data_IF_664494881084
#
_entry.id   IF_664494881084
#
_cell.length_a   1.000
_cell.length_b   1.000
_cell.length_c   1.000
_cell.angle_alpha   90.00
_cell.angle_beta   90.00
_cell.angle_gamma   90.00
#
_symmetry.space_group_name_H-M   'P 1'
#
loop_
_entity.id
_entity.type
_entity.pdbx_description
1 polymer ?
#
# COMPACT_ATOMS: atom_id res chain seq x y z
N UNK A 1 21.05 1.72 -39.39
CA UNK A 1 21.08 1.25 -38.49
C UNK A 1 22.08 0.11 -38.71
N UNK A 2 23.29 -1.01 -38.37
CA UNK A 2 23.33 -2.61 -38.51
C UNK A 2 22.29 -3.23 -37.79
N UNK A 3 22.97 -4.82 -38.29
CA UNK A 3 22.44 -5.82 -37.01
C UNK A 3 22.92 -5.83 -35.98
N UNK A 4 24.51 -5.66 -35.58
CA UNK A 4 24.67 -5.04 -34.64
C UNK A 4 24.51 -3.60 -33.72
N UNK A 5 24.55 -2.86 -33.92
CA UNK A 5 24.02 -1.52 -33.35
C UNK A 5 22.65 -2.22 -33.26
N UNK A 6 21.72 -2.57 -33.70
CA UNK A 6 20.06 -3.02 -33.20
C UNK A 6 20.54 -3.90 -32.21
N UNK A 7 21.32 -5.03 -32.04
CA UNK A 7 21.53 -5.90 -31.34
C UNK A 7 21.97 -5.43 -29.75
N UNK A 8 23.07 -4.68 -29.81
CA UNK A 8 23.23 -4.07 -29.30
C UNK A 8 22.43 -2.93 -28.07
N UNK A 9 21.33 -2.57 -29.62
CA UNK A 9 20.34 -1.25 -28.20
C UNK A 9 19.24 -2.80 -27.64
N UNK A 10 18.85 -3.33 -28.70
CA UNK A 10 18.30 -5.05 -27.59
C UNK A 10 18.50 -5.32 -26.63
N UNK A 11 20.29 -5.34 -26.47
CA UNK A 11 20.72 -6.18 -25.40
C UNK A 11 20.77 -5.79 -24.37
N UNK A 12 21.24 -3.74 -24.62
CA UNK A 12 21.10 -3.37 -23.24
C UNK A 12 19.73 -2.69 -22.36
N UNK A 13 18.64 -3.23 -23.11
CA UNK A 13 17.00 -2.56 -22.52
C UNK A 13 16.89 -4.16 -22.59
N UNK A 14 16.59 -5.14 -23.05
CA UNK A 14 15.84 -6.70 -22.92
C UNK A 14 16.79 -7.77 -22.27
N UNK A 15 18.34 -7.28 -22.24
CA UNK A 15 19.12 -8.75 -21.77
C UNK A 15 18.55 -9.46 -20.82
N UNK A 16 18.83 -8.45 -19.87
CA UNK A 16 18.66 -8.78 -18.39
C UNK A 16 17.31 -9.63 -17.82
N UNK A 17 16.10 -8.97 -18.39
CA UNK A 17 15.06 -10.05 -18.29
C UNK A 17 14.96 -11.33 -19.36
N UNK A 18 15.54 -11.43 -20.49
CA UNK A 18 15.33 -12.64 -20.90
C UNK A 18 16.72 -13.02 -20.54
N UNK A 19 17.47 -13.08 -19.81
CA UNK A 19 18.43 -13.46 -19.05
C UNK A 19 17.62 -14.75 -17.66
N UNK A 20 17.38 -13.57 -17.46
CA UNK A 20 16.60 -14.30 -15.44
C UNK A 20 15.32 -14.83 -15.84
N UNK A 21 14.55 -14.99 -17.16
CA UNK A 21 13.56 -15.38 -17.37
C UNK A 21 14.00 -16.68 -18.07
N UNK A 22 15.14 -16.65 -18.84
CA UNK A 22 15.54 -17.82 -19.49
C UNK A 22 16.32 -19.00 -18.21
N UNK A 23 17.31 -18.47 -16.79
CA UNK A 23 17.98 -19.01 -16.31
C UNK A 23 16.16 -19.61 -15.66
N UNK A 24 15.57 -19.01 -14.98
CA UNK A 24 14.69 -19.43 -13.93
C UNK A 24 13.61 -20.18 -15.07
N UNK A 25 13.23 -20.38 -15.80
CA UNK A 25 12.53 -21.33 -16.99
C UNK A 25 13.30 -22.82 -16.72
N UNK A 26 14.66 -22.51 -16.93
CA UNK A 26 15.73 -23.64 -16.82
C UNK A 26 15.37 -24.05 -15.30
N UNK A 27 15.82 -23.35 -14.46
CA UNK A 27 16.26 -24.50 -13.34
C UNK A 27 14.40 -24.88 -12.90
N UNK A 28 13.61 -24.15 -12.39
CA UNK A 28 12.22 -23.72 -12.52
C UNK A 28 11.25 -25.42 -12.70
N UNK A 29 11.49 -25.53 -14.31
CA UNK A 29 11.25 -26.30 -14.90
C UNK A 29 11.77 -27.73 -14.46
N UNK A 30 12.77 -27.74 -13.82
CA UNK A 30 13.76 -29.47 -13.50
C UNK A 30 13.20 -29.74 -12.13
N UNK A 31 13.17 -28.22 -11.33
CA UNK A 31 12.36 -28.57 -10.11
C UNK A 31 11.13 -28.56 -9.69
N UNK A 32 10.11 -27.99 -10.91
CA UNK A 32 8.48 -28.03 -10.67
C UNK A 32 8.31 -28.74 -11.92
N UNK A 33 7.60 -30.13 -12.28
CA UNK A 33 6.72 -30.61 -12.76
C UNK A 33 5.50 -29.61 -13.18
N UNK A 34 5.62 -29.61 -14.69
CA UNK A 34 3.92 -29.13 -15.02
C UNK A 34 2.77 -28.96 -14.77
N UNK A 35 2.21 -29.26 -13.94
CA UNK A 35 1.02 -30.11 -13.27
C UNK A 35 -0.54 -30.10 -13.73
N UNK A 36 -1.60 -30.59 -14.27
CA UNK A 36 -2.93 -30.36 -14.68
C UNK A 36 -3.61 -29.03 -14.01
N UNK A 37 -3.76 -28.74 -12.32
CA UNK A 37 -3.91 -27.99 -11.80
C UNK A 37 -3.48 -26.74 -12.60
N UNK A 38 -2.10 -26.69 -12.72
CA UNK A 38 -1.40 -25.33 -13.77
C UNK A 38 -1.93 -24.89 -14.91
N UNK A 39 -2.19 -25.86 -15.48
CA UNK A 39 -2.61 -26.27 -17.32
C UNK A 39 -4.04 -25.52 -17.11
N UNK A 40 -4.68 -25.95 -16.34
CA UNK A 40 -6.08 -25.90 -16.04
C UNK A 40 -6.63 -24.08 -15.25
N UNK A 41 -5.40 -23.43 -15.05
CA UNK A 41 -5.64 -22.42 -14.45
C UNK A 41 -4.69 -21.27 -15.55
N UNK A 42 -3.93 -21.65 -15.89
CA UNK A 42 -3.41 -20.78 -17.29
C UNK A 42 -4.94 -21.02 -18.49
N UNK A 43 -5.24 -21.83 -18.50
CA UNK A 43 -6.24 -22.02 -19.71
C UNK A 43 -7.64 -21.02 -19.60
N UNK A 44 -7.68 -21.50 -18.00
CA UNK A 44 -9.10 -20.14 -17.75
C UNK A 44 -8.66 -19.21 -17.92
N UNK A 45 -7.59 -18.45 -17.32
CA UNK A 45 -6.69 -17.44 -17.55
C UNK A 45 -7.17 -16.78 -19.03
N UNK A 46 -6.49 -17.26 -19.68
CA UNK A 46 -7.03 -17.09 -21.19
C UNK A 46 -7.88 -16.91 -21.30
N UNK A 47 -8.87 -17.98 -21.35
CA UNK A 47 -10.49 -17.55 -21.45
C UNK A 47 -11.07 -16.71 -20.94
N UNK A 48 -10.43 -16.48 -19.80
CA UNK A 48 -11.33 -14.81 -19.26
C UNK A 48 -10.82 -13.61 -19.70
N UNK A 49 -9.47 -13.50 -20.55
CA UNK A 49 -8.80 -12.67 -20.93
C UNK A 49 -9.57 -12.21 -22.65
N UNK A 50 -9.50 -13.77 -23.29
CA UNK A 50 -10.48 -12.92 -24.39
C UNK A 50 -11.71 -12.72 -24.29
N UNK A 51 -12.68 -13.33 -23.06
CA UNK A 51 -13.85 -13.21 -22.74
C UNK A 51 -14.51 -11.89 -22.49
N UNK A 52 -13.18 -10.82 -21.68
CA UNK A 52 -13.07 -9.67 -21.26
C UNK A 52 -13.23 -8.65 -22.61
N UNK A 53 -12.01 -9.43 -23.83
CA UNK A 53 -11.84 -8.58 -24.75
C UNK A 53 -13.02 -8.19 -25.72
N UNK A 54 -13.51 -9.45 -25.72
CA UNK A 54 -14.96 -9.96 -26.23
C UNK A 54 -16.19 -8.51 -25.78
N UNK A 55 -16.14 -8.79 -24.88
CA UNK A 55 -17.11 -7.74 -23.71
C UNK A 55 -17.15 -6.32 -23.87
N UNK A 56 -15.92 -6.10 -23.66
CA UNK A 56 -15.54 -4.66 -23.60
C UNK A 56 -15.09 -4.24 -24.79
N UNK A 57 -14.71 -4.28 -25.97
CA UNK A 57 -14.25 -4.21 -26.68
C UNK A 57 -14.76 -4.60 -28.12
N UNK A 58 -15.64 -5.23 -28.19
CA UNK A 58 -16.42 -6.12 -29.02
C UNK A 58 -15.49 -6.49 -30.24
N UNK A 59 -14.74 -7.35 -30.20
CA UNK A 59 -13.11 -7.79 -30.79
C UNK A 59 -12.69 -6.78 -31.33
N UNK A 60 -12.83 -5.66 -31.65
CA UNK A 60 -11.98 -4.63 -31.73
C UNK A 60 -10.52 -4.62 -31.72
N UNK A 61 -9.87 -5.19 -30.16
CA UNK A 61 -9.03 -5.77 -29.82
C UNK A 61 -8.45 -7.02 -29.91
N UNK A 62 -7.84 -7.40 -30.49
CA UNK A 62 -7.80 -8.93 -30.58
C UNK A 62 -6.58 -9.25 -28.87
N UNK A 63 -6.58 -10.74 -28.97
CA UNK A 63 -5.85 -11.64 -28.01
C UNK A 63 -4.36 -11.29 -28.03
N UNK A 64 -4.29 -11.24 -29.21
CA UNK A 64 -2.23 -11.16 -29.34
C UNK A 64 -1.83 -9.60 -29.07
N UNK A 65 -2.91 -9.09 -29.92
CA UNK A 65 -2.70 -7.54 -29.11
C UNK A 65 -2.88 -7.47 -28.03
N UNK A 66 -4.00 -7.52 -27.17
CA UNK A 66 -3.35 -7.13 -25.76
C UNK A 66 -2.69 -7.94 -25.19
N UNK A 67 -1.75 -9.27 -25.16
CA UNK A 67 -1.12 -9.78 -24.49
C UNK A 67 0.65 -9.18 -25.45
N UNK A 68 0.40 -9.21 -26.38
CA UNK A 68 2.07 -8.25 -26.62
C UNK A 68 1.97 -6.71 -26.16
N UNK A 69 0.84 -5.76 -25.99
CA UNK A 69 0.80 -4.80 -25.20
C UNK A 69 1.37 -4.80 -23.76
N UNK A 70 0.30 -5.62 -23.09
CA UNK A 70 0.23 -5.53 -21.06
C UNK A 70 1.43 -6.62 -21.18
N UNK A 71 1.65 -7.91 -21.65
CA UNK A 71 2.50 -8.88 -20.81
C UNK A 71 4.18 -8.67 -22.12
N UNK A 72 4.36 -8.43 -23.30
CA UNK A 72 5.32 -7.99 -24.06
C UNK A 72 5.84 -9.30 -24.88
N UNK A 73 4.51 -10.45 -25.68
CA UNK A 73 4.45 -11.70 -25.84
C UNK A 73 3.40 -11.76 -27.29
N UNK A 74 3.77 -12.19 -27.97
CA UNK A 74 3.02 -12.09 -29.40
C UNK A 74 2.25 -12.97 -29.95
N UNK A 75 2.55 -13.97 -29.03
CA UNK A 75 1.81 -15.68 -29.26
C UNK A 75 1.28 -16.19 -27.87
N UNK A 76 -0.16 -16.87 -28.27
CA UNK A 76 -0.91 -17.39 -27.12
C UNK A 76 0.17 -18.09 -26.44
N UNK A 77 1.21 -19.22 -27.35
CA UNK A 77 1.98 -20.08 -26.82
C UNK A 77 2.74 -19.31 -25.51
N UNK A 78 4.11 -18.45 -26.29
CA UNK A 78 4.93 -17.75 -25.35
C UNK A 78 4.24 -17.19 -24.16
N UNK A 79 2.61 -16.32 -24.44
CA UNK A 79 2.13 -15.92 -23.26
C UNK A 79 1.64 -17.01 -22.40
N UNK A 80 1.27 -18.83 -22.56
CA UNK A 80 1.64 -19.72 -21.73
C UNK A 80 2.78 -20.26 -21.08
N UNK A 81 3.76 -20.43 -21.92
CA UNK A 81 5.31 -19.87 -21.38
C UNK A 81 5.46 -19.34 -20.16
N UNK A 82 5.14 -17.91 -20.54
CA UNK A 82 5.67 -16.78 -19.28
C UNK A 82 4.30 -17.33 -18.44
N UNK A 83 3.16 -17.42 -18.01
CA UNK A 83 2.46 -17.70 -16.97
C UNK A 83 2.69 -18.70 -16.49
N UNK A 84 3.29 -19.82 -17.03
CA UNK A 84 3.73 -21.09 -16.36
C UNK A 84 4.95 -20.96 -15.40
N UNK A 85 5.62 -19.85 -16.32
CA UNK A 85 7.36 -19.28 -15.36
C UNK A 85 6.85 -18.56 -13.98
N UNK A 86 5.45 -17.90 -14.24
CA UNK A 86 5.18 -17.05 -12.80
C UNK A 86 4.42 -18.05 -12.21
N UNK A 87 3.47 -18.99 -12.57
CA UNK A 87 3.35 -19.93 -11.50
C UNK A 87 4.02 -20.85 -10.93
N UNK A 88 5.50 -21.36 -11.58
CA UNK A 88 6.52 -22.01 -10.58
C UNK A 88 7.18 -21.13 -9.88
N UNK A 89 7.41 -19.92 -10.28
CA UNK A 89 8.13 -18.79 -9.47
C UNK A 89 7.17 -18.74 -8.30
N UNK A 90 6.33 -18.64 -8.42
CA UNK A 90 4.75 -18.94 -6.89
C UNK A 90 5.14 -19.77 -6.11
N UNK A 91 5.24 -21.28 -6.43
CA UNK A 91 5.72 -22.54 -6.04
C UNK A 91 7.13 -22.08 -5.42
N UNK A 92 8.28 -21.66 -5.77
CA UNK A 92 9.59 -21.85 -5.40
C UNK A 92 9.37 -20.82 -3.98
N UNK A 93 8.78 -19.20 -4.17
CA UNK A 93 8.44 -18.32 -2.86
C UNK A 93 8.10 -19.55 -2.14
N UNK A 94 6.80 -19.93 -2.39
CA UNK A 94 6.02 -20.79 -1.35
C UNK A 94 6.67 -21.50 -0.54
N UNK A 95 7.27 -22.80 -1.36
CA UNK A 95 8.59 -23.55 -0.62
C UNK A 95 9.51 -22.71 0.20
N UNK A 96 9.81 -21.89 -0.41
CA UNK A 96 11.34 -20.94 0.30
C UNK A 96 10.80 -20.14 1.58
N UNK A 97 9.24 -19.74 1.57
CA UNK A 97 8.58 -19.65 2.78
C UNK A 97 8.30 -20.52 3.73
N UNK A 98 7.78 -21.60 3.52
CA UNK A 98 7.83 -22.75 4.13
C UNK A 98 8.91 -23.26 4.79
N UNK A 99 10.08 -23.13 4.89
CA UNK A 99 11.54 -23.89 5.00
C UNK A 99 12.14 -22.90 5.69
N UNK A 100 12.16 -21.71 5.33
CA UNK A 100 12.69 -20.14 5.79
C UNK A 100 12.47 -19.52 6.92
N UNK A 101 10.41 -19.36 6.71
CA UNK A 101 9.72 -18.69 7.52
C UNK A 101 8.97 -19.06 8.47
N UNK A 102 9.49 -19.58 9.68
CA UNK A 102 8.93 -19.99 11.05
C UNK A 102 7.35 -19.39 11.07
N UNK A 103 6.17 -20.26 11.81
CA UNK A 103 5.69 -19.53 12.83
C UNK A 103 5.69 -18.52 13.66
N UNK A 104 6.79 -18.95 14.54
CA UNK A 104 7.33 -17.77 15.28
C UNK A 104 7.14 -16.78 14.83
N UNK A 105 8.76 -16.75 13.76
CA UNK A 105 8.50 -15.11 13.56
C UNK A 105 6.83 -14.58 13.03
N UNK A 106 6.31 -15.56 11.81
CA UNK A 106 5.04 -14.59 11.55
C UNK A 106 4.13 -14.04 12.67
N UNK A 107 4.49 -15.00 13.75
CA UNK A 107 3.63 -14.45 14.88
C UNK A 107 4.33 -13.22 15.41
N UNK A 108 5.47 -13.08 15.71
CA UNK A 108 6.38 -12.33 16.38
C UNK A 108 5.99 -11.18 15.95
N UNK A 109 5.76 -10.77 14.30
CA UNK A 109 5.63 -9.97 13.55
C UNK A 109 3.97 -9.27 13.65
N UNK A 110 3.10 -10.19 13.73
CA UNK A 110 1.78 -9.78 14.16
C UNK A 110 1.85 -9.48 15.35
N UNK A 111 2.20 -10.03 16.05
CA UNK A 111 2.13 -9.52 17.40
C UNK A 111 2.64 -7.98 18.07
N UNK A 112 4.07 -7.81 17.18
CA UNK A 112 4.36 -6.39 17.65
C UNK A 112 4.46 -5.08 16.54
N UNK A 113 3.68 -5.70 15.17
CA UNK A 113 3.85 -5.16 14.09
C UNK A 113 2.62 -4.70 13.54
N UNK A 114 1.82 -5.52 13.63
CA UNK A 114 0.53 -5.53 13.09
C UNK A 114 -0.41 -5.23 14.89
N UNK A 115 -1.01 -3.19 14.68
CA UNK A 115 -1.86 -2.86 15.42
C UNK A 115 -3.34 -3.13 14.96
N UNK A 116 -4.37 -4.02 15.25
CA UNK A 116 -5.74 -4.31 14.85
C UNK A 116 -6.30 -2.91 15.04
N UNK A 117 -7.65 -2.95 14.66
CA UNK A 117 -8.27 -1.69 14.36
C UNK A 117 -8.59 -0.96 15.85
N UNK A 118 -8.22 0.21 15.97
CA UNK A 118 -8.41 1.01 17.55
C UNK A 118 -9.70 1.84 17.65
N UNK A 119 -10.09 2.54 18.82
CA UNK A 119 -11.06 3.53 18.84
C UNK A 119 -10.21 4.72 19.78
N UNK A 120 -10.74 5.80 18.73
CA UNK A 120 -9.61 6.99 19.29
C UNK A 120 -10.98 8.14 19.15
N UNK A 121 -10.47 9.27 20.01
CA UNK A 121 -10.90 10.63 19.65
C UNK A 121 -9.75 11.94 19.48
N UNK A 122 -10.19 12.66 18.68
CA UNK A 122 -9.00 13.58 18.56
C UNK A 122 -9.55 15.28 18.48
N UNK A 123 -9.00 16.10 18.99
CA UNK A 123 -9.16 17.72 18.49
C UNK A 123 -8.31 18.15 17.52
N UNK A 124 -8.60 18.59 16.06
CA UNK A 124 -7.34 18.73 15.63
C UNK A 124 -7.44 20.86 15.56
N UNK A 125 -6.15 21.01 15.60
CA UNK A 125 -5.89 22.73 15.84
C UNK A 125 -5.43 22.76 14.12
N UNK A 126 -5.83 23.63 13.14
CA UNK A 126 -5.24 23.53 11.94
C UNK A 126 -4.44 25.62 12.05
N UNK A 127 -3.17 25.43 11.80
CA UNK A 127 -3.00 26.56 11.18
C UNK A 127 -3.39 27.21 10.02
N UNK A 128 -4.00 28.26 10.15
CA UNK A 128 -4.36 29.38 9.50
C UNK A 128 -3.57 30.14 8.41
N UNK A 129 -2.65 28.78 7.74
CA UNK A 129 -1.99 29.48 6.22
C UNK A 129 -2.53 29.43 5.79
N UNK A 130 -2.31 30.37 4.62
CA UNK A 130 -1.91 30.45 2.59
C UNK A 130 -0.50 30.82 2.26
N UNK A 131 -0.35 30.62 0.93
CA UNK A 131 0.31 30.14 -0.16
C UNK A 131 0.47 31.88 -0.77
N UNK A 132 0.22 33.02 -0.23
CA UNK A 132 0.48 34.09 -0.33
C UNK A 132 1.24 35.18 1.38
N UNK A 133 1.15 33.97 2.39
CA UNK A 133 1.96 34.01 3.19
C UNK A 133 3.46 34.55 3.22
N UNK A 134 4.30 35.14 3.74
CA UNK A 134 5.61 35.16 4.26
C UNK A 134 6.21 34.07 5.42
N UNK A 135 7.24 33.35 5.05
CA UNK A 135 7.40 32.11 5.94
C UNK A 135 7.42 32.67 7.56
N UNK A 136 7.56 34.16 7.72
CA UNK A 136 7.47 34.14 8.99
C UNK A 136 6.01 34.40 9.52
N UNK A 137 5.29 34.70 8.88
CA UNK A 137 3.65 34.70 9.14
C UNK A 137 3.15 33.36 9.28
N UNK A 138 3.78 32.24 7.96
CA UNK A 138 3.15 30.80 8.61
C UNK A 138 3.88 30.01 9.64
N UNK A 139 4.71 30.74 10.33
CA UNK A 139 5.91 30.18 11.34
C UNK A 139 5.12 30.67 12.34
N UNK A 140 4.05 32.00 12.18
CA UNK A 140 3.77 32.44 13.65
C UNK A 140 2.21 31.63 13.36
N UNK A 141 1.81 31.39 12.51
CA UNK A 141 0.41 30.90 12.62
C UNK A 141 0.41 29.26 12.87
N UNK A 142 1.80 28.62 12.92
CA UNK A 142 1.93 27.23 13.22
C UNK A 142 2.20 27.42 14.71
N UNK A 143 2.79 28.40 15.17
CA UNK A 143 3.44 28.54 16.73
C UNK A 143 1.46 29.29 17.82
N UNK A 144 1.00 29.91 16.83
CA UNK A 144 -0.84 30.46 17.21
C UNK A 144 -1.32 28.88 17.36
N UNK A 145 -1.38 28.28 16.63
CA UNK A 145 -1.90 26.67 16.62
C UNK A 145 -1.55 25.57 17.54
N UNK A 146 -0.08 25.81 17.80
CA UNK A 146 0.41 25.06 18.76
C UNK A 146 -0.13 25.38 20.04
N UNK A 147 -0.07 27.12 20.85
CA UNK A 147 -0.63 27.29 21.51
C UNK A 147 -1.80 26.77 22.37
N UNK A 148 -2.98 27.10 20.84
CA UNK A 148 -3.95 26.66 21.40
C UNK A 148 -4.08 24.77 21.72
N UNK A 149 -3.68 24.08 21.16
CA UNK A 149 -3.62 22.84 20.83
C UNK A 149 -2.51 22.72 22.92
N UNK A 150 -1.89 23.24 22.87
CA UNK A 150 -1.43 23.18 24.68
C UNK A 150 -2.67 23.89 25.29
N UNK A 151 -3.04 25.26 25.27
CA UNK A 151 -4.63 25.51 26.00
C UNK A 151 -5.30 24.47 26.36
N UNK A 152 -5.34 23.50 25.53
CA UNK A 152 -6.57 22.58 25.52
C UNK A 152 -5.73 21.75 26.33
N UNK A 153 -4.83 20.91 26.58
CA UNK A 153 -4.52 19.99 26.93
C UNK A 153 -3.82 20.56 28.01
N UNK A 154 -4.06 21.90 28.84
CA UNK A 154 -4.77 22.21 29.85
C UNK A 154 -5.17 22.26 30.89
N UNK A 155 -6.51 22.16 29.75
CA UNK A 155 -7.91 22.23 30.32
C UNK A 155 -8.13 20.98 30.77
N UNK A 156 -7.98 19.97 29.87
CA UNK A 156 -7.89 18.36 30.15
C UNK A 156 -7.26 17.86 31.38
N UNK A 157 -5.89 18.75 31.79
CA UNK A 157 -4.86 18.39 32.73
C UNK A 157 -6.13 18.94 34.45
N UNK A 158 -6.89 19.86 34.01
CA UNK A 158 -7.84 20.71 34.72
C UNK A 158 -9.27 19.92 34.78
N UNK A 159 -9.64 18.63 34.15
CA UNK A 159 -10.44 17.86 34.38
C UNK A 159 -11.97 18.01 33.29
N UNK A 160 -11.53 18.71 32.26
CA UNK A 160 -12.46 19.41 31.51
C UNK A 160 -12.45 18.14 30.65
N UNK A 161 -13.98 17.84 30.39
CA UNK A 161 -14.21 17.10 29.67
C UNK A 161 -14.02 17.11 27.66
N UNK A 162 -13.24 16.25 27.31
CA UNK A 162 -12.83 15.89 26.34
C UNK A 162 -13.83 16.01 24.90
N UNK A 163 -15.06 15.66 24.63
CA UNK A 163 -15.95 15.90 24.11
C UNK A 163 -16.34 17.06 23.66
N UNK A 164 -16.50 18.17 25.12
CA UNK A 164 -16.84 19.62 24.98
C UNK A 164 -15.80 20.03 24.37
N UNK A 165 -14.57 19.86 24.62
CA UNK A 165 -13.52 20.58 23.98
C UNK A 165 -12.79 20.28 22.64
N UNK A 166 -13.42 18.64 22.34
CA UNK A 166 -13.09 18.75 20.70
C UNK A 166 -14.71 19.16 20.06
N UNK A 167 -16.08 19.51 20.35
CA UNK A 167 -17.07 20.46 19.94
C UNK A 167 -16.66 21.84 19.73
N UNK A 168 -15.69 22.39 20.87
CA UNK A 168 -15.77 24.09 21.02
C UNK A 168 -14.41 24.31 20.17
N UNK A 169 -13.50 23.59 20.44
CA UNK A 169 -12.21 24.38 19.64
C UNK A 169 -11.88 22.91 18.01
N UNK A 170 -12.47 21.70 17.69
CA UNK A 170 -11.32 21.03 16.79
C UNK A 170 -12.14 21.43 15.30
N UNK A 171 -10.89 21.74 14.61
CA UNK A 171 -11.20 22.13 13.00
C UNK A 171 -11.99 21.23 12.29
N UNK A 172 -11.30 19.79 12.33
CA UNK A 172 -11.98 18.45 12.11
C UNK A 172 -13.82 18.38 12.15
N UNK A 173 -14.51 19.11 11.41
CA UNK A 173 -15.71 18.91 11.21
C UNK A 173 -16.47 18.10 10.88
N UNK A 174 -15.94 16.52 10.33
CA UNK A 174 -16.43 15.18 10.57
C UNK A 174 -16.39 14.82 11.59
N UNK A 175 -16.00 15.03 12.97
CA UNK A 175 -15.99 14.16 14.15
C UNK A 175 -16.04 15.62 15.56
N UNK A 176 -15.86 16.90 14.99
CA UNK A 176 -16.18 18.04 16.30
C UNK A 176 -16.99 17.97 17.02
N UNK A 177 -18.60 17.88 16.23
CA UNK A 177 -19.69 17.71 17.24
C UNK A 177 -19.98 15.87 17.57
N UNK A 178 -19.52 15.28 17.48
CA UNK A 178 -19.11 13.88 18.06
C UNK A 178 -18.25 13.59 18.83
N UNK A 179 -17.81 14.99 19.29
CA UNK A 179 -16.91 15.02 20.77
C UNK A 179 -15.65 14.39 20.10
N UNK A 180 -15.39 14.54 18.85
CA UNK A 180 -13.55 14.13 17.85
C UNK A 180 -13.69 12.71 18.22
N UNK A 181 -14.67 11.71 17.95
CA UNK A 181 -14.89 10.38 18.03
C UNK A 181 -14.35 9.92 16.20
N UNK A 182 -13.45 8.72 16.09
CA UNK A 182 -13.13 8.97 14.74
C UNK A 182 -13.73 7.44 14.14
N UNK A 183 -14.56 6.90 15.18
CA UNK A 183 -14.87 5.51 15.73
C UNK A 183 -13.64 4.63 15.23
N UNK A 184 -14.19 3.03 14.64
CA UNK A 184 -13.03 1.95 14.62
C UNK A 184 -12.25 2.43 13.54
N UNK A 185 -11.18 2.62 13.50
CA UNK A 185 -9.60 2.76 12.06
C UNK A 185 -8.43 2.04 12.37
N UNK A 186 -7.85 1.32 11.96
CA UNK A 186 -6.87 0.90 11.54
C UNK A 186 -5.77 2.20 11.70
N UNK A 187 -4.53 1.77 12.24
CA UNK A 187 -3.97 3.35 12.89
C UNK A 187 -2.78 3.00 11.36
N UNK A 188 -2.61 2.33 10.77
CA UNK A 188 -1.93 2.21 9.24
C UNK A 188 -2.58 3.13 8.29
N UNK A 189 -3.51 3.23 7.97
CA UNK A 189 -4.18 4.20 7.68
C UNK A 189 -4.15 5.79 8.17
N UNK A 190 -3.40 6.12 8.82
CA UNK A 190 -3.48 7.42 9.70
C UNK A 190 -2.27 7.74 9.44
N UNK A 191 -1.70 9.22 9.24
CA UNK A 191 -0.39 10.11 9.40
C UNK A 191 -0.01 9.17 10.63
N UNK A 192 1.53 8.92 10.13
CA UNK A 192 2.47 8.30 11.34
C UNK A 192 2.97 8.93 12.20
N UNK A 193 2.69 10.23 12.43
CA UNK A 193 3.10 10.89 13.63
C UNK A 193 0.98 10.57 14.59
N UNK A 194 0.10 10.52 14.11
CA UNK A 194 -1.20 10.49 14.89
C UNK A 194 -0.50 8.69 15.16
N UNK A 195 -0.47 7.58 14.42
CA UNK A 195 -0.29 6.69 14.37
C UNK A 195 0.52 6.67 15.92
N UNK A 196 1.69 6.71 15.50
CA UNK A 196 2.50 6.52 16.42
C UNK A 196 2.22 7.39 18.36
N UNK A 197 1.61 8.27 17.77
CA UNK A 197 0.68 8.99 19.20
C UNK A 197 -0.35 8.05 20.23
N UNK A 198 -1.02 7.37 19.24
CA UNK A 198 -2.67 6.63 19.71
C UNK A 198 -2.08 5.59 20.44
N UNK A 199 -1.11 4.93 19.47
CA UNK A 199 -0.80 3.54 19.64
C UNK A 199 -0.31 3.24 21.09
N UNK A 200 0.52 4.43 21.32
CA UNK A 200 1.28 4.18 22.72
C UNK A 200 0.51 4.73 24.04
N UNK A 201 -0.90 5.08 23.45
CA UNK A 201 -1.84 5.95 24.80
C UNK A 201 -2.93 4.70 25.62
N UNK A 202 -2.35 4.41 26.26
CA UNK A 202 -3.72 3.53 27.49
C UNK A 202 -5.21 4.24 27.14
N UNK A 203 -5.98 3.17 27.31
CA UNK A 203 -7.28 3.40 27.74
C UNK A 203 -7.81 4.44 28.32
N UNK A 204 -8.06 5.45 28.05
CA UNK A 204 -9.01 6.71 28.73
C UNK A 204 -7.62 7.87 28.81
N UNK A 205 -6.51 7.78 28.25
CA UNK A 205 -5.03 8.98 28.65
C UNK A 205 -5.53 9.90 27.11
N UNK A 206 -4.63 10.80 27.01
CA UNK A 206 -4.73 12.02 26.10
C UNK A 206 -3.29 11.80 25.79
N UNK A 207 -2.42 12.27 24.66
CA UNK A 207 -1.25 12.89 25.01
C UNK A 207 -1.00 14.01 25.77
N UNK A 208 0.47 14.01 26.49
CA UNK A 208 0.72 15.13 26.91
C UNK A 208 1.15 16.23 26.70
N UNK A 209 1.65 16.22 25.58
CA UNK A 209 1.64 17.48 24.24
C UNK A 209 1.17 17.13 23.07
N UNK A 210 0.75 18.55 22.19
CA UNK A 210 0.42 18.17 20.84
C UNK A 210 1.16 17.05 19.88
N UNK A 211 0.28 16.98 18.74
CA UNK A 211 0.83 16.03 18.10
C UNK A 211 0.70 16.28 16.94
N UNK A 212 2.21 16.98 15.97
CA UNK A 212 2.11 17.90 15.26
C UNK A 212 1.91 16.41 13.76
N UNK A 213 0.74 17.15 12.82
CA UNK A 213 0.33 15.86 12.13
C UNK A 213 1.07 16.76 10.18
N UNK A 214 1.28 16.33 9.14
CA UNK A 214 1.44 17.15 8.27
C UNK A 214 0.37 18.01 8.02
#
# INVERSE_FOLDING_TARGET
MSVEDFYEILKGEYANKILFDTIDSYLLNKTYKTTAEETSNINKEITNIKNTLKAQYNDEVTFEQYIEYYYGTSTEAKFKESLSLNYKRTLAIKDYIKENITKKEINDYYDKEIVGDIKASHILITPNVTDEMTEEEQNKAQDDALTKAKQIITRLNNKEDFAALAKEFSNDTGSAEEGGDLGYFNPGTMVEEFKNAVIKLEIGKYTTEPVKSN
#
